data_IF_705950475329
#
_entry.id   IF_705950475329
#
_cell.length_a   1.000
_cell.length_b   1.000
_cell.length_c   1.000
_cell.angle_alpha   90.00
_cell.angle_beta   90.00
_cell.angle_gamma   90.00
#
_symmetry.space_group_name_H-M   'P 1'
#
loop_
_entity.id
_entity.type
_entity.pdbx_description
1 polymer ?
#
# COMPACT_ATOMS: atom_id res chain seq x y z
N UNK A 1 -17.13 -38.56 -2.43
CA UNK A 1 -17.59 -38.67 -0.82
C UNK A 1 -16.26 -39.04 -0.23
N UNK A 2 -15.22 -39.79 -1.10
CA UNK A 2 -14.24 -40.42 -0.09
C UNK A 2 -12.82 -39.71 -0.15
N UNK A 3 -12.91 -38.92 -1.59
CA UNK A 3 -11.87 -37.65 -1.64
C UNK A 3 -11.79 -36.49 -0.66
N UNK A 4 -13.29 -36.41 -0.16
CA UNK A 4 -13.16 -35.23 0.65
C UNK A 4 -12.47 -35.65 2.29
N UNK A 5 -12.85 -36.79 2.03
CA UNK A 5 -12.11 -37.12 3.54
C UNK A 5 -10.74 -37.60 3.70
N UNK A 6 -10.13 -37.82 2.83
CA UNK A 6 -9.00 -38.54 2.48
C UNK A 6 -7.86 -36.57 2.47
N UNK A 7 -8.33 -36.18 1.68
CA UNK A 7 -7.82 -34.47 1.65
C UNK A 7 -8.10 -34.01 3.30
N UNK A 8 -8.86 -34.18 3.98
CA UNK A 8 -9.22 -33.49 5.27
C UNK A 8 -8.12 -34.64 6.02
N UNK A 9 -8.30 -35.92 6.07
CA UNK A 9 -7.18 -36.70 6.70
C UNK A 9 -5.45 -36.25 6.80
N UNK A 10 -5.59 -35.90 5.50
CA UNK A 10 -3.82 -35.35 5.51
C UNK A 10 -3.60 -34.00 5.90
N UNK A 11 -4.52 -33.04 6.67
CA UNK A 11 -4.52 -31.55 6.93
C UNK A 11 -4.38 -31.73 8.96
N UNK A 12 -5.00 -33.11 9.32
CA UNK A 12 -4.89 -33.20 10.59
C UNK A 12 -3.86 -33.67 11.26
N UNK A 13 -3.13 -34.55 10.86
CA UNK A 13 -1.90 -35.35 11.61
C UNK A 13 -0.87 -34.57 11.37
N UNK A 14 -0.19 -33.72 10.46
CA UNK A 14 0.52 -32.40 10.74
C UNK A 14 -0.27 -31.43 11.70
N UNK A 15 -0.37 -31.68 13.35
CA UNK A 15 -0.48 -30.22 14.44
C UNK A 15 0.31 -29.14 13.56
N UNK A 16 -0.39 -28.34 12.95
CA UNK A 16 0.35 -27.19 12.56
C UNK A 16 1.19 -26.62 13.35
N UNK A 17 2.61 -26.59 13.30
CA UNK A 17 3.40 -26.23 14.00
C UNK A 17 3.36 -24.64 13.68
N UNK A 18 2.33 -23.93 13.87
CA UNK A 18 2.64 -22.32 14.47
C UNK A 18 3.46 -22.26 15.81
N UNK A 19 4.24 -22.02 15.39
CA UNK A 19 5.44 -21.87 16.42
C UNK A 19 4.93 -20.62 16.83
N UNK A 20 4.22 -20.38 18.01
CA UNK A 20 3.55 -19.68 18.00
C UNK A 20 5.33 -18.16 18.66
N UNK A 21 4.95 -17.24 18.29
CA UNK A 21 5.63 -15.78 18.42
C UNK A 21 6.33 -16.25 19.54
N UNK A 22 7.52 -16.99 19.91
CA UNK A 22 8.05 -16.83 21.44
C UNK A 22 7.98 -15.02 21.50
N UNK A 23 7.92 -14.48 22.51
CA UNK A 23 7.66 -13.56 22.79
C UNK A 23 8.96 -12.42 22.99
N UNK A 24 10.06 -13.29 23.45
CA UNK A 24 11.95 -13.29 22.67
C UNK A 24 12.06 -12.66 21.11
N UNK A 25 11.18 -13.07 20.88
CA UNK A 25 11.44 -12.71 19.25
C UNK A 25 11.33 -11.15 18.60
N UNK A 26 10.32 -10.62 19.42
CA UNK A 26 9.90 -9.11 19.60
C UNK A 26 10.60 -8.28 19.72
N UNK A 27 11.75 -8.37 20.69
CA UNK A 27 12.45 -7.29 20.94
C UNK A 27 14.02 -7.64 20.78
N UNK A 28 14.11 -8.50 19.15
CA UNK A 28 15.75 -9.15 18.40
C UNK A 28 15.95 -7.88 18.00
N UNK A 29 17.26 -8.00 17.86
CA UNK A 29 17.34 -6.20 17.22
C UNK A 29 17.07 -6.26 16.00
N UNK A 30 17.22 -7.25 14.94
CA UNK A 30 17.00 -7.42 13.81
C UNK A 30 15.53 -7.18 13.69
N UNK A 31 14.16 -7.62 14.80
CA UNK A 31 12.90 -7.26 14.17
C UNK A 31 12.70 -6.02 14.75
N UNK A 32 13.37 -5.18 15.62
CA UNK A 32 12.87 -3.40 16.36
C UNK A 32 13.60 -3.12 15.22
N UNK A 33 14.95 -3.30 14.51
CA UNK A 33 15.34 -2.10 12.95
C UNK A 33 14.56 -2.53 12.51
N UNK A 34 14.01 -3.98 11.79
CA UNK A 34 12.74 -3.60 10.83
C UNK A 34 11.73 -2.95 11.25
N UNK A 35 11.10 -2.89 12.57
CA UNK A 35 10.04 -2.49 13.03
C UNK A 35 10.36 -0.51 12.63
N UNK A 36 11.17 0.05 12.96
CA UNK A 36 11.42 1.15 12.76
C UNK A 36 11.70 1.36 11.75
N UNK A 37 12.36 0.73 10.85
CA UNK A 37 12.55 1.13 9.64
C UNK A 37 11.39 1.56 8.68
N UNK A 38 10.77 0.19 8.94
CA UNK A 38 8.95 0.26 8.15
C UNK A 38 8.14 1.25 8.93
N UNK A 39 8.00 1.84 10.06
CA UNK A 39 7.30 2.78 10.73
C UNK A 39 7.76 4.26 10.39
N UNK A 40 9.24 4.51 9.94
CA UNK A 40 9.83 5.44 9.81
C UNK A 40 9.52 6.01 8.43
N UNK A 41 9.69 4.79 7.55
CA UNK A 41 9.50 4.69 5.96
C UNK A 41 7.41 5.49 5.74
N UNK A 42 6.49 4.53 6.47
CA UNK A 42 5.24 4.84 6.48
C UNK A 42 4.94 6.16 6.97
N UNK A 43 5.81 6.44 7.66
CA UNK A 43 5.24 8.11 8.69
C UNK A 43 5.80 9.19 7.25
N UNK A 44 6.68 8.52 7.17
CA UNK A 44 7.57 9.93 6.10
C UNK A 44 6.94 9.70 4.52
N UNK A 45 6.04 9.11 4.18
CA UNK A 45 5.04 8.28 3.07
C UNK A 45 3.50 9.15 3.48
N UNK A 46 3.48 9.19 4.72
CA UNK A 46 2.15 9.83 5.04
C UNK A 46 2.40 10.97 5.06
N UNK A 47 3.49 12.06 5.93
CA UNK A 47 3.77 12.82 6.09
C UNK A 47 4.16 13.77 4.61
N UNK A 48 4.64 13.01 3.58
CA UNK A 48 4.65 13.25 1.79
C UNK A 48 3.14 13.34 1.32
N UNK A 49 2.47 12.46 1.78
CA UNK A 49 1.03 12.46 1.26
C UNK A 49 0.17 13.73 1.59
N UNK A 50 0.48 14.32 2.87
CA UNK A 50 -0.29 14.98 3.47
C UNK A 50 0.44 16.40 3.65
N UNK A 51 1.42 16.57 2.82
CA UNK A 51 2.23 17.94 2.49
C UNK A 51 1.23 18.86 2.64
N UNK A 52 1.31 20.47 3.24
CA UNK A 52 0.71 21.31 2.50
C UNK A 52 1.40 22.09 1.67
N UNK A 53 0.45 22.08 0.63
CA UNK A 53 0.59 23.01 -0.53
C UNK A 53 0.03 24.40 -0.20
N UNK A 54 1.32 25.71 -0.76
CA UNK A 54 1.07 27.04 0.00
C UNK A 54 -0.05 28.13 -0.43
N UNK A 55 -0.86 27.91 -1.24
CA UNK A 55 -1.53 28.37 -1.69
C UNK A 55 -3.06 27.36 -2.06
N UNK A 56 -3.73 27.03 -1.10
CA UNK A 56 -4.90 26.07 -0.97
C UNK A 56 -6.14 27.32 -1.66
N UNK A 57 -5.55 26.77 -3.45
CA UNK A 57 -6.82 27.09 -4.32
C UNK A 57 -7.91 26.10 -4.14
N UNK A 58 -9.45 26.30 -4.36
CA UNK A 58 -10.36 24.82 -4.17
C UNK A 58 -10.04 23.84 -4.91
N UNK A 59 -9.62 24.23 -5.84
CA UNK A 59 -9.21 23.23 -7.01
C UNK A 59 -8.01 22.73 -6.53
N UNK A 60 -6.99 22.66 -6.08
CA UNK A 60 -6.08 22.32 -4.99
C UNK A 60 -6.55 20.96 -3.85
N UNK A 61 -7.53 21.64 -3.59
CA UNK A 61 -8.12 20.07 -2.35
C UNK A 61 -9.03 18.80 -3.38
N UNK A 62 -9.56 19.44 -4.68
CA UNK A 62 -10.16 18.57 -4.94
C UNK A 62 -9.64 17.47 -5.51
N UNK A 63 -8.66 18.10 -6.84
CA UNK A 63 -7.50 17.21 -6.90
C UNK A 63 -6.69 16.42 -5.85
N UNK A 64 -6.66 16.68 -4.38
CA UNK A 64 -6.03 15.62 -3.54
C UNK A 64 -6.87 14.79 -3.57
N UNK A 65 -8.57 15.21 -3.30
CA UNK A 65 -9.50 13.80 -2.74
C UNK A 65 -9.63 12.98 -3.39
N UNK A 66 -9.54 13.58 -4.94
CA UNK A 66 -9.60 12.77 -6.72
C UNK A 66 -8.52 11.80 -6.57
N UNK A 67 -7.35 12.15 -6.09
CA UNK A 67 -6.13 12.00 -6.22
C UNK A 67 -5.92 10.44 -5.42
N UNK A 68 -6.76 10.62 -4.49
CA UNK A 68 -6.98 9.54 -2.82
C UNK A 68 -8.20 8.47 -3.02
N UNK A 69 -9.03 8.75 -3.68
CA UNK A 69 -10.07 7.98 -4.11
C UNK A 69 -9.51 6.84 -6.24
N UNK A 70 -8.44 7.71 -6.83
CA UNK A 70 -8.69 6.73 -7.75
C UNK A 70 -7.20 5.87 -7.09
N UNK A 71 -6.37 6.06 -6.04
CA UNK A 71 -5.25 5.62 -5.64
C UNK A 71 -6.35 4.45 -4.76
N UNK A 72 -7.36 4.34 -4.25
CA UNK A 72 -7.97 3.52 -3.65
C UNK A 72 -8.69 2.35 -4.71
N UNK A 73 -9.40 2.51 -5.63
CA UNK A 73 -9.81 2.26 -7.15
C UNK A 73 -8.29 1.27 -7.55
N UNK A 74 -7.82 1.87 -7.74
CA UNK A 74 -6.64 1.10 -8.64
C UNK A 74 -5.86 0.27 -7.40
N UNK A 75 -5.49 0.28 -5.75
CA UNK A 75 -5.10 -0.34 -5.38
C UNK A 75 -6.21 -1.82 -5.01
N UNK A 76 -7.64 -1.63 -4.33
CA UNK A 76 -8.34 -2.50 -4.18
C UNK A 76 -8.10 -3.49 -5.73
N UNK A 77 -8.55 -2.48 -7.06
CA UNK A 77 -8.55 -3.61 -8.05
C UNK A 77 -7.41 -4.39 -8.18
N UNK A 78 -5.82 -4.18 -8.04
CA UNK A 78 -4.63 -4.52 -7.85
C UNK A 78 -4.62 -6.17 -6.84
N UNK A 79 -5.55 -5.76 -5.58
CA UNK A 79 -5.49 -6.58 -4.43
C UNK A 79 -6.30 -7.31 -4.56
N UNK A 80 -7.29 -7.46 -5.49
CA UNK A 80 -8.37 -8.82 -5.96
C UNK A 80 -7.95 -9.70 -7.35
N UNK A 81 -6.92 -8.81 -7.80
CA UNK A 81 -5.94 -9.45 -8.57
C UNK A 81 -4.97 -10.86 -8.00
N UNK A 82 -4.41 -9.84 -6.79
CA UNK A 82 -3.27 -11.02 -6.28
C UNK A 82 -4.24 -11.76 -5.38
N UNK A 83 -5.27 -11.64 -5.25
CA UNK A 83 -6.27 -12.81 -4.12
C UNK A 83 -6.48 -13.60 -5.44
N UNK A 84 -6.75 -13.65 -6.41
CA UNK A 84 -6.97 -14.37 -7.21
C UNK A 84 -5.82 -15.24 -7.82
N UNK A 85 -4.96 -14.40 -8.58
CA UNK A 85 -3.64 -15.12 -9.01
C UNK A 85 -2.83 -15.76 -7.75
N UNK A 86 -3.04 -15.53 -6.82
CA UNK A 86 -1.39 -15.83 -5.84
C UNK A 86 -2.19 -17.09 -4.38
N UNK A 87 -1.60 -17.57 -4.02
CA UNK A 87 -1.52 -18.23 -2.91
C UNK A 87 -0.71 -18.83 -1.83
N UNK A 88 -0.53 -18.91 -0.13
CA UNK A 88 0.35 -19.48 0.07
C UNK A 88 1.01 -18.62 1.04
N UNK A 89 2.36 -18.57 1.19
CA UNK A 89 3.33 -17.70 2.30
C UNK A 89 3.10 -16.28 0.85
N UNK A 90 3.46 -16.27 -0.32
CA UNK A 90 3.51 -15.74 -1.13
C UNK A 90 2.31 -14.31 -0.88
N UNK A 91 1.58 -14.71 -0.93
CA UNK A 91 0.36 -13.95 -0.41
C UNK A 91 0.41 -12.56 0.38
N UNK A 92 1.13 -13.61 1.60
CA UNK A 92 1.16 -12.56 3.06
C UNK A 92 2.32 -11.77 2.73
N UNK A 93 3.18 -11.54 1.36
CA UNK A 93 4.15 -10.53 1.78
C UNK A 93 3.84 -9.39 0.54
N UNK A 94 2.79 -10.27 -0.37
CA UNK A 94 2.59 -9.23 -1.17
C UNK A 94 1.66 -8.31 -0.69
N UNK A 95 0.80 -8.82 0.16
CA UNK A 95 -0.98 -7.82 0.75
C UNK A 95 -0.02 -6.78 2.03
N UNK A 96 1.57 -7.56 2.31
CA UNK A 96 1.88 -6.52 3.65
C UNK A 96 2.73 -5.49 2.74
N UNK A 97 2.99 -5.30 1.24
CA UNK A 97 3.70 -4.45 0.39
C UNK A 97 2.74 -3.78 -0.18
N UNK A 98 1.52 -4.10 -0.27
CA UNK A 98 0.13 -3.76 -0.87
C UNK A 98 -0.30 -2.14 -0.18
N UNK A 99 0.10 -2.29 1.20
CA UNK A 99 0.06 -1.35 2.28
C UNK A 99 1.06 -0.19 1.73
N UNK A 100 2.19 -0.02 1.47
CA UNK A 100 2.90 1.16 1.03
C UNK A 100 2.44 1.50 -0.29
N UNK A 101 2.14 0.76 -1.25
CA UNK A 101 1.94 0.50 -2.38
C UNK A 101 0.83 1.81 -2.97
N UNK A 102 -0.46 1.82 -1.92
CA UNK A 102 -1.27 2.73 -2.06
C UNK A 102 -0.86 4.19 -2.15
N UNK A 103 0.32 4.61 -0.50
CA UNK A 103 0.54 5.59 -0.59
C UNK A 103 1.90 6.23 -1.57
N UNK A 104 2.44 5.63 -2.33
CA UNK A 104 2.94 5.56 -3.27
C UNK A 104 2.51 5.75 -4.19
N UNK A 105 1.78 5.10 -4.89
CA UNK A 105 0.43 5.06 -6.12
C UNK A 105 -0.19 6.92 -6.23
N UNK A 106 -0.67 7.08 -4.68
CA UNK A 106 -1.09 8.49 -4.30
C UNK A 106 -0.11 9.31 -4.90
N UNK A 107 1.11 9.83 -4.36
CA UNK A 107 1.84 10.47 -4.56
C UNK A 107 2.36 10.77 -5.50
N UNK A 108 2.48 9.91 -6.57
CA UNK A 108 3.35 9.93 -7.60
C UNK A 108 2.16 10.33 -8.75
N UNK A 109 0.34 9.78 -8.74
CA UNK A 109 -0.40 10.66 -9.50
C UNK A 109 -0.54 11.89 -8.69
N UNK A 110 -0.61 12.34 -7.31
CA UNK A 110 -0.77 13.68 -7.09
C UNK A 110 -0.03 14.57 -7.33
N UNK A 111 1.57 14.53 -7.67
CA UNK A 111 2.81 14.79 -8.20
C UNK A 111 2.26 15.21 -9.72
N UNK A 112 2.26 14.47 -10.46
CA UNK A 112 1.47 14.15 -11.75
C UNK A 112 1.10 15.61 -12.29
N UNK A 113 0.00 15.21 -11.78
CA UNK A 113 -1.47 16.01 -11.94
C UNK A 113 -1.23 17.74 -11.13
N UNK A 114 -0.39 17.82 -10.53
CA UNK A 114 -0.06 19.32 -10.20
C UNK A 114 0.95 19.47 -11.50
N UNK A 115 1.51 18.17 -11.58
CA UNK A 115 2.64 19.15 -12.89
C UNK A 115 2.51 19.86 -14.20
N UNK A 116 0.91 18.94 -14.53
CA UNK A 116 0.51 19.48 -15.41
C UNK A 116 -0.59 20.18 -15.63
N UNK A 117 -1.17 20.80 -14.45
CA UNK A 117 -1.87 22.51 -14.25
C UNK A 117 -0.89 23.43 -14.11
N UNK A 118 0.57 22.96 -13.80
CA UNK A 118 1.44 24.38 -13.97
C UNK A 118 1.75 24.44 -15.29
N UNK A 119 1.67 23.81 -16.17
CA UNK A 119 2.36 23.67 -17.53
C UNK A 119 0.98 23.96 -18.25
N UNK A 120 -0.20 23.83 -18.09
CA UNK A 120 -1.44 24.63 -18.81
C UNK A 120 -1.57 26.28 -18.55
N UNK A 121 -1.26 26.43 -17.30
CA UNK A 121 -0.99 27.96 -16.54
C UNK A 121 -0.09 28.64 -17.42
N UNK A 122 1.11 27.78 -17.40
CA UNK A 122 2.35 28.47 -18.63
C UNK A 122 1.82 28.90 -19.74
N UNK A 123 1.19 28.15 -20.11
CA UNK A 123 1.25 28.08 -21.84
C UNK A 123 0.00 29.10 -22.25
N UNK A 124 -0.88 29.45 -21.11
CA UNK A 124 -2.19 30.14 -21.56
C UNK A 124 -1.31 32.08 -20.92
N UNK A 125 -0.35 31.69 -20.02
CA UNK A 125 0.42 33.51 -19.70
C UNK A 125 1.22 33.71 -21.13
N UNK A 126 2.13 32.52 -21.90
CA UNK A 126 2.69 32.73 -23.29
C UNK A 126 2.18 33.52 -24.31
N UNK A 127 0.74 33.09 -24.53
CA UNK A 127 -0.09 33.13 -25.23
C UNK A 127 -1.01 34.93 -26.02
N UNK A 128 -0.90 35.26 -24.31
CA UNK A 128 -1.28 36.74 -24.04
C UNK A 128 -0.12 37.70 -24.48
#
# INVERSE_FOLDING_TARGET
>A
MVAKKIFYHGYMDHGLPIKLPDNSSLLTPDHVFNVIATLVVTIGLLLLAFSKEKFEDEQIIQLRLDSLQWTMYFTYLLFILIVIFTSGIDLVHIVGINLWLQLVFFIIRFRWVIFRLNQSSKAEKAVL
#
